data_IF_154152634780
#
_entry.id   IF_154152634780
#
_cell.length_a   1.000
_cell.length_b   1.000
_cell.length_c   1.000
_cell.angle_alpha   90.00
_cell.angle_beta   90.00
_cell.angle_gamma   90.00
#
_symmetry.space_group_name_H-M   'P 1'
#
loop_
_entity.id
_entity.type
_entity.pdbx_description
1 polymer ?
#
# COMPACT_ATOMS: atom_id res chain seq x y z
N UNK A 1 -10.91 -21.72 -16.46
CA UNK A 1 -10.95 -20.82 -17.48
C UNK A 1 -9.76 -21.58 -18.48
N UNK A 2 -9.63 -22.39 -19.20
CA UNK A 2 -8.41 -23.00 -19.93
C UNK A 2 -7.76 -22.38 -21.03
N UNK A 3 -8.87 -21.41 -21.59
CA UNK A 3 -8.67 -21.06 -23.27
C UNK A 3 -8.15 -20.18 -23.10
N UNK A 4 -7.51 -18.96 -22.43
CA UNK A 4 -7.36 -17.83 -22.17
C UNK A 4 -5.90 -17.54 -22.61
N UNK A 5 -5.07 -18.87 -22.07
CA UNK A 5 -3.16 -18.41 -22.53
C UNK A 5 -3.05 -17.35 -21.24
N UNK A 6 -1.45 -16.89 -21.91
CA UNK A 6 -1.00 -15.47 -21.81
C UNK A 6 -0.04 -14.79 -22.72
N UNK A 7 -0.37 -13.90 -22.80
CA UNK A 7 0.46 -13.09 -23.77
C UNK A 7 1.75 -12.90 -23.24
N UNK A 8 2.84 -12.82 -23.92
CA UNK A 8 4.32 -12.11 -23.85
C UNK A 8 4.34 -10.87 -24.91
N UNK A 9 4.97 -9.88 -24.06
CA UNK A 9 4.90 -8.42 -24.54
C UNK A 9 6.40 -8.58 -24.65
N UNK A 10 7.69 -8.46 -26.01
CA UNK A 10 8.57 -7.93 -25.87
C UNK A 10 8.81 -6.34 -26.21
N UNK A 11 9.61 -5.98 -25.52
CA UNK A 11 9.60 -4.17 -25.46
C UNK A 11 11.14 -4.39 -25.15
N UNK A 12 11.09 -2.85 -25.74
CA UNK A 12 12.94 -2.04 -25.37
C UNK A 12 12.73 -2.34 -23.96
N UNK A 13 14.13 -2.32 -23.44
CA UNK A 13 14.27 -1.88 -22.41
C UNK A 13 14.64 -0.24 -22.16
N UNK A 14 14.14 -0.04 -20.88
CA UNK A 14 15.14 1.45 -20.17
C UNK A 14 15.14 1.32 -18.75
N UNK A 15 15.93 1.70 -18.40
CA UNK A 15 16.62 2.05 -16.66
C UNK A 15 16.45 2.96 -15.79
N UNK A 16 16.09 2.61 -15.03
CA UNK A 16 15.71 3.68 -14.01
C UNK A 16 16.84 3.61 -12.71
N UNK A 17 17.67 3.06 -13.27
CA UNK A 17 19.25 3.17 -12.47
C UNK A 17 20.43 3.40 -13.23
N UNK A 18 20.13 3.93 -13.97
CA UNK A 18 21.49 4.38 -14.75
C UNK A 18 22.59 5.44 -14.10
N UNK A 19 21.63 6.15 -13.37
CA UNK A 19 21.97 7.03 -12.28
C UNK A 19 21.14 7.53 -11.10
N UNK A 20 21.85 8.66 -10.18
CA UNK A 20 21.23 9.28 -9.75
C UNK A 20 20.37 10.17 -9.90
N UNK A 21 20.18 10.39 -11.36
CA UNK A 21 18.95 11.32 -11.95
C UNK A 21 17.93 10.55 -12.88
N UNK A 22 18.06 9.29 -12.58
CA UNK A 22 16.96 8.56 -13.13
C UNK A 22 15.98 7.38 -12.10
N UNK A 23 14.97 7.32 -12.75
CA UNK A 23 14.33 6.39 -11.61
C UNK A 23 13.23 5.60 -12.51
N UNK A 24 12.25 5.02 -11.53
CA UNK A 24 11.04 4.16 -11.31
C UNK A 24 9.97 4.63 -10.36
N UNK A 25 8.93 4.21 -11.41
CA UNK A 25 7.90 4.64 -10.12
C UNK A 25 6.77 4.29 -10.36
N UNK A 26 5.81 4.23 -9.92
CA UNK A 26 3.79 3.70 -9.86
C UNK A 26 3.24 4.84 -9.41
N UNK A 27 2.32 5.48 -10.56
CA UNK A 27 1.51 6.26 -10.23
C UNK A 27 0.01 5.97 -10.44
N UNK A 28 -1.24 7.05 -9.79
CA UNK A 28 -2.50 6.81 -9.81
C UNK A 28 -2.85 8.23 -10.54
N UNK A 29 -3.73 8.14 -11.51
CA UNK A 29 -4.07 9.20 -11.90
C UNK A 29 -5.03 10.21 -10.75
N UNK A 30 -5.21 9.25 -9.68
CA UNK A 30 -6.38 9.90 -8.68
C UNK A 30 -5.75 9.35 -7.51
N UNK A 31 -6.48 9.78 -6.31
CA UNK A 31 -5.76 9.53 -5.40
C UNK A 31 -6.84 8.21 -4.62
N UNK A 32 -6.38 7.04 -4.63
CA UNK A 32 -6.83 5.76 -4.20
C UNK A 32 -7.75 5.89 -2.93
N UNK A 33 -7.06 7.09 -1.87
CA UNK A 33 -8.00 7.35 -0.44
C UNK A 33 -9.10 8.06 -0.61
N UNK A 34 -9.18 8.76 -1.48
CA UNK A 34 -10.37 9.47 -1.85
C UNK A 34 -11.38 8.83 -2.82
N UNK A 35 -12.58 9.64 -2.36
CA UNK A 35 -14.17 9.36 -3.56
C UNK A 35 -13.33 9.04 -5.12
N UNK A 36 -14.30 8.25 -5.33
CA UNK A 36 -13.97 8.21 -7.15
C UNK A 36 -14.42 9.33 -7.68
N UNK A 37 -13.20 9.51 -8.50
CA UNK A 37 -13.52 11.29 -9.05
C UNK A 37 -12.65 11.22 -10.28
N UNK A 38 -12.87 11.62 -11.57
CA UNK A 38 -12.29 12.14 -12.61
C UNK A 38 -11.20 13.06 -12.62
N UNK A 39 -10.73 13.86 -11.56
CA UNK A 39 -10.15 14.52 -11.36
C UNK A 39 -8.85 14.58 -11.43
N UNK A 40 -8.23 14.60 -12.22
CA UNK A 40 -6.47 14.10 -12.33
C UNK A 40 -6.14 14.83 -11.02
N UNK A 41 -5.49 14.39 -10.50
CA UNK A 41 -4.26 14.04 -9.16
C UNK A 41 -3.62 13.26 -9.20
N UNK A 42 -2.04 13.42 -9.21
CA UNK A 42 -0.98 12.24 -9.16
C UNK A 42 -0.92 12.16 -7.89
N UNK A 43 -0.77 10.66 -7.73
CA UNK A 43 -0.83 10.04 -5.95
C UNK A 43 0.06 8.68 -6.85
N UNK A 44 1.28 8.33 -5.71
CA UNK A 44 2.02 7.29 -5.02
C UNK A 44 3.27 7.11 -5.52
N UNK A 45 4.30 6.51 -5.86
CA UNK A 45 5.53 6.21 -4.93
C UNK A 45 6.68 6.01 -6.34
N UNK A 46 7.96 6.52 -6.19
CA UNK A 46 8.93 6.56 -6.73
C UNK A 46 10.10 6.55 -6.43
N UNK A 47 11.17 5.73 -6.76
CA UNK A 47 12.22 5.15 -6.28
C UNK A 47 13.88 6.03 -7.27
N UNK A 48 14.22 6.97 -6.91
CA UNK A 48 15.62 7.42 -8.30
C UNK A 48 17.01 5.77 -7.65
N UNK A 49 17.95 5.42 -8.82
CA UNK A 49 18.84 4.82 -9.20
C UNK A 49 18.07 3.71 -8.85
N UNK A 50 16.85 3.14 -9.33
CA UNK A 50 16.36 2.16 -8.87
C UNK A 50 14.97 1.24 -9.68
N UNK A 51 15.45 0.20 -10.18
CA UNK A 51 14.03 -0.65 -11.08
C UNK A 51 12.59 -0.89 -10.31
N UNK A 52 11.82 -1.24 -11.24
CA UNK A 52 10.27 -1.15 -10.95
C UNK A 52 9.99 -2.60 -10.21
N UNK A 53 10.93 -3.74 -10.16
CA UNK A 53 11.01 -4.49 -8.90
C UNK A 53 12.00 -4.12 -7.38
N UNK A 54 12.51 -3.09 -7.28
CA UNK A 54 13.33 -2.78 -6.00
C UNK A 54 11.71 -2.08 -5.35
N UNK A 55 10.84 -1.52 -6.20
CA UNK A 55 10.24 -0.69 -5.56
C UNK A 55 9.36 -1.49 -4.82
N UNK A 56 8.82 -2.21 -5.74
CA UNK A 56 7.29 -3.47 -6.29
C UNK A 56 7.56 -4.56 -4.37
N UNK A 57 8.70 -4.46 -4.60
CA UNK A 57 9.05 -6.00 -3.59
C UNK A 57 9.62 -5.15 -2.28
N UNK A 58 9.32 -3.86 -1.89
CA UNK A 58 10.12 -3.09 -1.10
C UNK A 58 11.27 -3.16 -0.85
N UNK A 59 12.40 -3.15 -1.60
CA UNK A 59 13.21 -3.20 -1.22
C UNK A 59 13.97 -1.74 -0.89
N UNK A 60 13.52 -0.78 -1.59
CA UNK A 60 13.59 0.49 -1.20
C UNK A 60 12.57 1.46 -0.28
N UNK A 61 13.09 2.80 0.07
CA UNK A 61 12.42 3.63 0.93
C UNK A 61 11.35 4.34 -0.25
N UNK A 62 10.53 4.54 -1.25
CA UNK A 62 10.05 5.37 -2.30
C UNK A 62 10.24 6.79 -1.31
N UNK A 63 9.83 7.78 -2.20
CA UNK A 63 9.51 9.10 -2.12
C UNK A 63 8.45 9.46 -3.20
N UNK A 64 7.23 10.33 -2.56
CA UNK A 64 5.66 10.46 -2.98
C UNK A 64 6.39 11.17 -4.19
N UNK A 65 5.15 10.97 -5.44
CA UNK A 65 5.11 11.78 -6.06
C UNK A 65 4.87 13.05 -6.51
N UNK A 66 4.01 13.39 -5.58
CA UNK A 66 3.38 14.97 -5.49
C UNK A 66 3.55 15.98 -4.15
N UNK A 67 4.24 16.99 -3.63
CA UNK A 67 4.21 17.45 -2.75
C UNK A 67 2.87 17.88 -1.80
N UNK A 68 1.57 17.53 -2.33
CA UNK A 68 0.48 17.43 -1.42
C UNK A 68 0.26 15.94 -0.76
N UNK A 69 0.84 14.97 -1.07
CA UNK A 69 1.65 13.46 -0.85
C UNK A 69 2.31 13.56 0.51
N UNK A 70 3.15 14.60 -0.14
CA UNK A 70 4.75 14.61 0.81
C UNK A 70 3.85 15.66 2.63
N UNK A 71 3.26 16.54 2.10
CA UNK A 71 2.96 17.48 3.42
C UNK A 71 1.92 16.86 3.63
N UNK A 72 0.56 16.18 3.25
CA UNK A 72 -0.42 15.95 3.75
C UNK A 72 -0.67 14.40 4.42
N UNK A 73 0.63 13.57 4.85
CA UNK A 73 0.85 12.42 4.91
C UNK A 73 1.94 12.43 6.21
N UNK A 74 1.16 11.66 7.17
CA UNK A 74 2.78 11.33 8.47
C UNK A 74 3.32 10.24 8.26
N UNK A 75 2.99 9.65 6.74
CA UNK A 75 3.63 8.96 6.42
C UNK A 75 5.27 9.10 5.48
N UNK A 76 5.13 10.48 5.34
CA UNK A 76 5.87 10.97 5.02
C UNK A 76 6.74 11.87 5.63
N UNK A 77 6.33 12.13 6.86
CA UNK A 77 7.12 13.07 8.21
C UNK A 77 8.80 12.65 7.75
N UNK A 78 9.68 13.64 7.44
CA UNK A 78 10.83 13.81 7.67
C UNK A 78 11.17 13.69 6.46
N UNK A 79 10.35 13.60 5.04
CA UNK A 79 10.64 13.13 3.84
C UNK A 79 11.04 14.63 3.19
N UNK A 80 12.46 14.85 2.21
CA UNK A 80 12.15 16.04 1.94
C UNK A 80 12.48 16.41 0.89
N UNK A 81 11.63 15.03 0.01
CA UNK A 81 12.01 14.39 -1.71
C UNK A 81 10.62 14.26 -2.28
N UNK A 82 10.40 14.84 -3.21
CA UNK A 82 9.13 14.61 -3.86
C UNK A 82 9.25 14.66 -5.65
N UNK A 83 8.61 13.71 -6.21
CA UNK A 83 9.02 13.83 -8.00
C UNK A 83 8.49 15.16 -8.10
N UNK A 84 7.68 15.81 -7.92
CA UNK A 84 7.23 17.40 -7.99
C UNK A 84 8.31 17.93 -7.93
N UNK A 85 8.92 17.72 -6.62
CA UNK A 85 10.23 18.82 -6.71
C UNK A 85 10.87 18.63 -7.13
N UNK A 86 11.71 17.20 -6.81
CA UNK A 86 13.14 17.14 -7.80
C UNK A 86 13.31 16.89 -9.29
N UNK A 87 12.09 16.12 -9.78
CA UNK A 87 12.06 16.35 -10.91
C UNK A 87 11.11 16.85 -11.45
N UNK A 88 11.22 18.46 -11.75
CA UNK A 88 9.63 18.70 -12.18
C UNK A 88 9.02 19.21 -13.56
N UNK A 89 10.21 18.77 -14.43
CA UNK A 89 9.86 18.59 -15.66
C UNK A 89 9.41 16.88 -16.20
N UNK A 90 10.11 15.66 -15.45
CA UNK A 90 9.91 14.78 -15.52
C UNK A 90 7.93 14.67 -15.22
N UNK A 91 7.63 14.97 -13.94
CA UNK A 91 6.63 15.33 -12.87
C UNK A 91 5.49 15.58 -14.03
N UNK A 92 5.91 17.34 -14.83
CA UNK A 92 4.74 17.93 -15.53
C UNK A 92 4.64 16.90 -16.90
N UNK A 93 5.58 16.51 -16.99
CA UNK A 93 5.14 15.31 -18.53
C UNK A 93 4.15 14.26 -17.91
N UNK A 94 4.80 13.56 -16.91
CA UNK A 94 3.67 12.72 -16.15
C UNK A 94 2.20 13.39 -15.97
N UNK A 95 2.15 14.60 -15.88
CA UNK A 95 1.34 14.71 -15.53
C UNK A 95 -0.23 14.95 -16.49
N UNK A 96 0.76 15.74 -17.76
CA UNK A 96 0.40 15.64 -18.95
C UNK A 96 -0.17 14.19 -19.29
N UNK A 97 0.64 12.98 -19.22
CA UNK A 97 0.18 12.17 -19.81
C UNK A 97 -1.51 11.57 -19.40
N UNK A 98 -0.93 11.54 -17.77
CA UNK A 98 -2.47 11.39 -16.97
C UNK A 98 -4.00 12.23 -17.67
N UNK A 99 -3.66 13.86 -17.82
CA UNK A 99 -4.38 14.22 -18.53
C UNK A 99 -4.94 13.85 -19.60
N UNK A 100 -4.10 13.41 -20.71
CA UNK A 100 -4.62 13.12 -22.08
C UNK A 100 -5.24 11.62 -21.50
N UNK A 101 -4.60 10.61 -20.69
CA UNK A 101 -5.06 9.22 -20.73
C UNK A 101 -6.71 9.28 -20.24
N UNK A 102 -7.02 10.24 -18.83
CA UNK A 102 -8.39 10.49 -18.17
C UNK A 102 -9.08 11.48 -18.92
N UNK A 103 -8.89 12.41 -20.21
CA UNK A 103 -9.62 13.26 -20.39
C UNK A 103 -9.91 13.07 -21.75
N UNK A 104 -9.06 12.10 -22.68
CA UNK A 104 -9.86 11.79 -24.17
C UNK A 104 -9.26 10.49 -24.62
N UNK A 105 -8.54 9.43 -23.53
CA UNK A 105 -8.55 8.08 -24.26
C UNK A 105 -9.28 6.97 -23.49
N UNK A 106 -9.49 7.33 -22.07
CA UNK A 106 -9.51 6.13 -21.41
C UNK A 106 -10.92 6.81 -20.63
N UNK A 107 -10.72 7.64 -20.24
CA UNK A 107 -12.57 8.66 -19.80
C UNK A 107 -12.36 8.08 -18.12
N UNK A 108 -11.49 7.01 -17.67
CA UNK A 108 -11.36 6.37 -15.53
C UNK A 108 -10.24 7.05 -15.57
N UNK A 109 -10.32 6.84 -14.06
CA UNK A 109 -8.76 6.70 -13.64
C UNK A 109 -7.64 5.46 -13.81
N UNK A 110 -6.38 5.76 -14.06
CA UNK A 110 -5.59 5.18 -14.64
C UNK A 110 -4.45 4.83 -13.67
N UNK A 111 -4.07 3.60 -13.51
CA UNK A 111 -2.55 3.58 -12.72
C UNK A 111 -1.60 3.22 -13.98
N UNK A 112 -0.42 4.13 -13.59
CA UNK A 112 0.54 4.03 -14.71
C UNK A 112 1.90 3.75 -13.57
N UNK A 113 2.59 2.54 -14.66
CA UNK A 113 3.62 2.45 -14.24
C UNK A 113 5.03 3.02 -15.03
N UNK A 114 5.56 3.62 -14.77
CA UNK A 114 6.78 4.65 -15.77
C UNK A 114 8.48 4.72 -15.32
N UNK A 115 9.32 4.84 -16.01
CA UNK A 115 10.83 4.70 -15.84
C UNK A 115 11.36 6.05 -16.81
N UNK A 116 11.98 7.01 -15.67
CA UNK A 116 12.73 8.05 -16.66
C UNK A 116 14.41 7.82 -16.57
N UNK A 117 15.34 8.10 -17.39
CA UNK A 117 16.62 8.03 -17.75
C UNK A 117 17.55 9.31 -17.59
N UNK A 118 16.63 9.95 -17.14
CA UNK A 118 17.06 11.47 -16.48
C UNK A 118 16.28 12.20 -16.40
N UNK A 119 16.24 13.57 -15.72
CA UNK A 119 15.55 14.40 -15.09
C UNK A 119 15.13 15.28 -16.87
N UNK A 120 15.29 15.10 -17.98
CA UNK A 120 14.52 15.70 -19.28
C UNK A 120 13.33 14.62 -19.52
N UNK A 121 12.20 15.98 -19.18
CA UNK A 121 10.78 15.47 -20.09
C UNK A 121 10.87 14.19 -21.22
N UNK A 122 11.63 14.10 -21.98
CA UNK A 122 11.62 13.72 -23.30
C UNK A 122 11.95 12.20 -22.97
N UNK A 123 12.98 11.87 -21.59
CA UNK A 123 13.77 10.81 -21.00
C UNK A 123 12.66 10.25 -20.23
N UNK A 124 11.25 10.40 -20.19
CA UNK A 124 10.32 9.63 -18.96
C UNK A 124 9.24 8.21 -20.19
N UNK A 125 9.46 7.80 -19.67
CA UNK A 125 8.73 6.27 -20.35
C UNK A 125 7.70 5.57 -19.55
N UNK A 126 6.25 5.71 -20.60
CA UNK A 126 5.66 4.82 -19.27
C UNK A 126 5.72 3.56 -20.07
N UNK A 127 5.74 2.40 -19.45
CA UNK A 127 5.70 0.97 -19.01
C UNK A 127 4.53 0.67 -19.78
N UNK A 128 3.72 0.48 -18.50
CA UNK A 128 2.19 -0.37 -18.32
C UNK A 128 1.13 1.14 -17.99
N UNK A 129 0.28 0.96 -18.59
CA UNK A 129 -1.12 1.24 -17.81
C UNK A 129 -2.34 0.53 -17.29
N UNK A 130 -3.29 0.67 -16.21
CA UNK A 130 -4.43 -0.33 -16.18
C UNK A 130 -5.41 0.91 -16.02
N UNK A 131 -6.83 0.35 -16.04
CA UNK A 131 -8.08 1.22 -15.29
C UNK A 131 -7.64 1.00 -13.73
N UNK A 132 -7.94 1.80 -12.71
CA UNK A 132 -7.87 1.26 -11.96
C UNK A 132 -9.26 1.17 -10.94
N UNK A 133 -9.19 0.23 -10.25
CA UNK A 133 -10.46 -0.89 -9.81
C UNK A 133 -10.86 -0.38 -8.91
N UNK A 134 -12.13 0.54 -8.94
CA UNK A 134 -12.88 0.87 -7.60
C UNK A 134 -13.55 -0.09 -7.17
N UNK A 135 -12.91 -0.43 -5.98
CA UNK A 135 -14.06 -1.32 -5.33
C UNK A 135 -14.60 -0.04 -4.15
N UNK A 136 -16.28 -0.58 -4.41
CA UNK A 136 -17.28 -0.22 -3.69
C UNK A 136 -16.97 -0.15 -2.57
N UNK A 137 -17.20 1.19 -1.91
CA UNK A 137 -17.11 1.55 -0.63
C UNK A 137 -17.70 0.64 0.38
N UNK A 138 -17.46 -0.15 1.11
CA UNK A 138 -17.77 -1.04 2.08
C UNK A 138 -17.90 0.10 3.37
N UNK A 139 -18.84 -0.40 3.93
CA UNK A 139 -19.10 0.89 5.17
C UNK A 139 -17.86 0.31 6.09
N UNK A 140 -17.23 1.78 6.39
CA UNK A 140 -15.69 2.01 6.74
C UNK A 140 -16.19 1.83 8.61
N UNK A 141 -15.24 0.41 8.98
CA UNK A 141 -15.07 0.30 10.24
C UNK A 141 -14.43 1.25 10.58
N UNK A 142 -14.65 1.21 12.07
CA UNK A 142 -13.49 2.77 12.53
C UNK A 142 -13.66 1.94 14.23
N UNK A 143 -12.79 2.72 14.88
CA UNK A 143 -12.47 2.14 16.56
C UNK A 143 -13.70 2.83 17.13
N UNK A 144 -14.09 2.36 18.24
CA UNK A 144 -14.69 2.66 19.36
C UNK A 144 -13.82 3.47 20.05
N UNK A 145 -13.72 4.95 19.91
CA UNK A 145 -13.22 5.82 20.77
C UNK A 145 -13.04 5.61 22.35
N UNK A 146 -14.49 5.16 22.80
CA UNK A 146 -14.46 5.87 24.33
C UNK A 146 -14.42 3.89 25.04
N UNK A 147 -13.62 2.77 23.91
CA UNK A 147 -12.98 2.02 24.50
C UNK A 147 -11.68 2.25 25.19
N UNK A 148 -11.33 1.61 26.69
CA UNK A 148 -10.24 1.75 27.40
C UNK A 148 -8.83 1.88 26.64
N UNK A 149 -8.74 0.81 25.80
CA UNK A 149 -7.55 0.29 24.91
C UNK A 149 -7.37 1.21 23.71
N UNK A 150 -9.03 2.36 23.56
CA UNK A 150 -8.39 3.39 22.35
C UNK A 150 -7.43 4.58 23.04
N UNK A 151 -6.28 4.69 22.92
CA UNK A 151 -4.95 5.68 23.20
C UNK A 151 -4.28 6.50 21.91
N UNK A 152 -3.22 6.53 22.39
CA UNK A 152 -2.43 7.51 21.01
C UNK A 152 -2.13 5.70 20.77
N UNK A 153 -1.54 5.65 19.48
CA UNK A 153 -1.11 4.82 18.50
C UNK A 153 0.59 4.57 19.02
N UNK A 154 0.79 3.32 18.79
CA UNK A 154 2.07 2.88 19.50
C UNK A 154 2.97 3.11 18.13
N UNK A 155 3.13 3.06 16.93
CA UNK A 155 3.44 3.12 15.70
C UNK A 155 2.60 3.75 14.95
N UNK A 156 2.94 4.65 13.50
CA UNK A 156 2.06 4.64 12.64
C UNK A 156 3.38 4.25 11.06
N UNK A 157 1.92 3.48 10.38
CA UNK A 157 2.88 3.46 9.14
C UNK A 157 1.81 3.86 8.34
N UNK A 158 2.31 3.32 6.84
CA UNK A 158 1.09 3.58 6.04
C UNK A 158 -0.09 3.02 5.52
N UNK A 159 -1.32 3.97 6.01
CA UNK A 159 -2.64 3.17 5.56
C UNK A 159 -3.33 2.93 4.20
N UNK A 160 -3.27 1.73 3.61
CA UNK A 160 -3.47 1.94 1.71
C UNK A 160 -4.82 1.20 1.39
N UNK A 161 -5.25 0.26 2.58
CA UNK A 161 -6.53 -0.15 2.51
C UNK A 161 -7.76 -0.91 3.68
N UNK A 162 -8.58 -0.59 3.79
CA UNK A 162 -9.87 -1.27 4.82
C UNK A 162 -9.64 0.04 5.36
N UNK A 163 -10.41 -0.25 6.75
CA UNK A 163 -10.37 0.74 7.92
C UNK A 163 -9.87 0.11 9.26
N UNK A 164 -10.75 0.23 9.97
CA UNK A 164 -10.64 0.10 12.17
C UNK A 164 -10.47 -1.85 11.78
N UNK A 165 -9.39 -2.23 11.97
CA UNK A 165 -9.51 -3.87 12.27
C UNK A 165 -8.73 -4.19 13.47
N UNK A 166 -9.42 -5.29 14.35
CA UNK A 166 -8.88 -6.12 15.22
C UNK A 166 -8.65 -7.30 14.91
N UNK A 167 -7.40 -8.06 15.26
CA UNK A 167 -6.90 -9.05 14.98
C UNK A 167 -5.90 -10.08 16.07
N UNK A 168 -6.08 -10.90 16.05
CA UNK A 168 -4.88 -12.52 16.89
C UNK A 168 -3.48 -11.63 15.93
N UNK A 169 -2.16 -11.82 16.20
CA UNK A 169 -1.19 -11.50 15.63
C UNK A 169 -0.97 -13.43 14.81
N UNK A 170 -0.04 -13.03 13.57
CA UNK A 170 0.81 -14.28 12.90
C UNK A 170 1.83 -13.70 12.39
N UNK A 171 3.14 -14.54 12.34
CA UNK A 171 3.96 -14.36 11.28
C UNK A 171 4.35 -15.18 10.32
N UNK A 172 3.75 -16.45 10.70
CA UNK A 172 4.04 -18.00 9.50
C UNK A 172 2.34 -18.54 9.49
N UNK A 173 2.77 -19.74 8.14
CA UNK A 173 1.62 -20.07 7.76
C UNK A 173 1.13 -21.02 9.35
N UNK A 174 2.14 -21.81 9.90
CA UNK A 174 1.25 -22.65 10.76
C UNK A 174 0.47 -22.25 11.90
N UNK A 175 1.32 -21.12 12.66
CA UNK A 175 0.78 -19.83 13.50
C UNK A 175 -1.00 -19.61 13.25
N UNK A 176 -1.24 -19.14 11.58
CA UNK A 176 -2.11 -19.16 11.33
C UNK A 176 -3.37 -19.94 11.65
N UNK A 177 -2.76 -21.27 10.96
CA UNK A 177 -3.72 -22.71 10.62
C UNK A 177 -4.03 -22.81 12.35
N UNK A 178 -2.70 -22.44 13.44
CA UNK A 178 -3.16 -23.03 15.02
C UNK A 178 -4.05 -22.07 15.48
N UNK A 179 -4.70 -21.10 15.31
CA UNK A 179 -5.28 -19.69 15.08
C UNK A 179 -6.44 -20.26 14.38
N UNK A 180 -6.73 -20.41 13.74
CA UNK A 180 -7.92 -21.28 12.88
C UNK A 180 -8.84 -21.77 13.50
N UNK A 181 -7.74 -23.42 13.70
CA UNK A 181 -7.98 -24.88 14.87
C UNK A 181 -8.42 -24.24 16.24
N UNK A 182 -7.67 -23.22 16.63
CA UNK A 182 -8.42 -22.85 17.97
C UNK A 182 -9.97 -21.93 17.95
N UNK A 183 -10.03 -21.03 16.52
CA UNK A 183 -11.21 -20.37 16.87
C UNK A 183 -11.31 -19.95 14.89
N UNK A 184 -12.39 -20.87 13.77
CA UNK A 184 -12.38 -20.96 12.76
C UNK A 184 -12.87 -19.51 11.91
N UNK A 185 -13.67 -18.65 12.99
CA UNK A 185 -13.64 -17.33 12.36
C UNK A 185 -13.02 -16.28 13.34
N UNK A 186 -11.69 -16.54 13.65
CA UNK A 186 -10.49 -16.11 13.98
C UNK A 186 -10.63 -14.67 13.23
N UNK A 187 -10.10 -13.69 13.72
CA UNK A 187 -9.66 -12.17 12.81
C UNK A 187 -8.21 -12.23 12.99
N UNK A 188 -7.11 -12.39 12.23
CA UNK A 188 -6.13 -12.38 11.83
C UNK A 188 -5.10 -11.43 11.34
N UNK A 189 -4.58 -10.59 11.97
CA UNK A 189 -3.41 -9.84 11.60
C UNK A 189 -2.08 -10.53 11.16
N UNK A 190 -1.80 -10.43 9.18
CA UNK A 190 -0.49 -11.20 9.54
C UNK A 190 0.79 -9.98 9.43
N UNK A 191 1.83 -9.94 10.20
CA UNK A 191 3.05 -9.48 10.31
C UNK A 191 4.38 -10.12 9.87
N UNK A 192 4.55 -9.60 8.45
CA UNK A 192 5.35 -9.56 7.78
C UNK A 192 7.08 -8.45 7.48
N UNK A 193 8.56 -8.57 7.35
CA UNK A 193 8.98 -7.52 7.35
C UNK A 193 8.72 -7.03 5.49
N UNK A 194 8.10 -7.63 4.61
CA UNK A 194 7.38 -7.35 3.16
C UNK A 194 6.75 -8.54 2.72
N UNK A 195 5.64 -8.53 2.02
CA UNK A 195 5.41 -9.91 1.31
C UNK A 195 5.86 -10.16 -0.14
N UNK A 196 5.87 -11.37 -0.78
CA UNK A 196 6.36 -11.75 -2.06
C UNK A 196 5.14 -12.73 -2.11
N UNK A 197 5.03 -12.81 -3.83
CA UNK A 197 3.88 -13.82 -4.63
C UNK A 197 3.72 -15.02 -3.83
N UNK A 198 4.59 -15.41 -3.39
CA UNK A 198 4.67 -17.09 -2.52
C UNK A 198 3.71 -16.58 -1.08
N UNK A 199 3.66 -15.42 -0.91
CA UNK A 199 2.88 -15.44 0.42
C UNK A 199 1.29 -15.60 0.31
N UNK A 200 0.67 -15.30 -0.69
CA UNK A 200 -0.73 -15.07 -1.76
C UNK A 200 -1.46 -16.61 -0.36
N UNK A 201 -0.63 -17.71 -0.36
CA UNK A 201 -1.32 -18.69 0.36
C UNK A 201 -1.83 -18.56 1.75
N UNK A 202 -0.64 -17.68 2.40
CA UNK A 202 -1.07 -16.81 3.84
C UNK A 202 -1.93 -15.66 3.84
N UNK A 203 -1.72 -14.69 2.50
CA UNK A 203 -2.72 -13.78 2.48
C UNK A 203 -4.23 -13.98 2.60
N UNK A 204 -4.37 -15.04 1.65
CA UNK A 204 -5.70 -15.29 1.51
C UNK A 204 -6.65 -15.59 2.47
N UNK A 205 -5.48 -15.94 3.83
CA UNK A 205 -6.20 -16.71 4.41
C UNK A 205 -6.46 -16.07 6.29
N UNK A 206 -5.95 -14.71 5.95
CA UNK A 206 -6.16 -13.75 7.11
C UNK A 206 -6.63 -12.47 6.87
N UNK A 207 -7.00 -11.54 7.36
CA UNK A 207 -7.87 -10.74 7.04
C UNK A 207 -7.33 -9.07 7.10
N UNK A 208 -6.39 -9.48 7.90
CA UNK A 208 -5.52 -7.68 7.85
C UNK A 208 -4.07 -8.11 7.53
N UNK A 209 -3.26 -7.35 6.89
CA UNK A 209 -1.82 -7.24 6.83
C UNK A 209 -1.36 -5.65 7.22
N UNK A 210 -0.08 -6.34 8.10
CA UNK A 210 0.53 -5.23 8.21
C UNK A 210 2.57 -5.65 8.00
N UNK A 211 3.35 -4.52 7.72
CA UNK A 211 4.44 -4.68 7.29
C UNK A 211 5.61 -3.87 7.31
N UNK A 212 6.88 -4.18 7.82
CA UNK A 212 7.38 -3.25 7.80
C UNK A 212 8.46 -2.33 7.10
N UNK A 213 8.08 -3.19 5.83
CA UNK A 213 8.76 -2.19 4.79
C UNK A 213 7.50 -2.65 3.45
N UNK A 214 7.71 -1.66 2.71
CA UNK A 214 7.24 -1.78 1.05
C UNK A 214 6.39 -0.28 1.24
N UNK A 215 6.00 0.51 0.19
CA UNK A 215 5.25 1.77 -0.22
C UNK A 215 3.72 1.33 -0.45
N UNK A 216 3.09 2.60 -0.89
CA UNK A 216 1.25 2.30 -1.16
C UNK A 216 0.91 1.48 -2.98
N UNK A 217 2.48 1.31 -3.17
CA UNK A 217 2.51 -0.03 -4.37
C UNK A 217 3.32 -1.17 -4.17
N UNK A 218 3.35 -1.84 -2.96
CA UNK A 218 4.21 -2.56 -3.00
C UNK A 218 3.14 -4.24 -2.96
N UNK A 219 3.91 -5.11 -2.92
CA UNK A 219 3.00 -6.30 -3.30
C UNK A 219 1.76 -6.39 -2.20
N UNK A 220 1.90 -6.14 -0.88
CA UNK A 220 1.25 -6.17 0.32
C UNK A 220 0.10 -5.16 -0.32
N UNK A 221 0.19 -3.81 -0.66
CA UNK A 221 -0.44 -2.89 -0.91
C UNK A 221 -1.53 -2.93 -1.47
N UNK A 222 -0.80 -3.34 -3.20
CA UNK A 222 -1.75 -4.12 -4.13
C UNK A 222 -2.62 -5.16 -3.42
N UNK A 223 -1.54 -6.66 -3.08
CA UNK A 223 -2.53 -7.73 -2.76
C UNK A 223 -3.73 -6.95 -1.93
N UNK A 224 -3.72 -6.29 -0.60
CA UNK A 224 -4.55 -6.03 -0.06
C UNK A 224 -5.86 -5.19 -0.29
N UNK A 225 -5.39 -4.73 -1.28
CA UNK A 225 -6.73 -3.68 -2.05
C UNK A 225 -7.62 -4.94 -3.18
N UNK A 226 -6.58 -5.54 -3.59
CA UNK A 226 -7.26 -6.56 -4.40
C UNK A 226 -8.27 -7.40 -3.92
N UNK A 227 -7.68 -7.91 -2.58
CA UNK A 227 -8.22 -9.00 -2.00
C UNK A 227 -9.08 -8.37 -0.87
N UNK A 228 -9.53 -7.20 -0.59
CA UNK A 228 -10.22 -6.49 0.03
C UNK A 228 -9.89 -6.94 1.52
N UNK A 229 -8.52 -6.92 1.75
CA UNK A 229 -8.01 -7.19 3.15
C UNK A 229 -7.56 -5.73 3.82
N UNK A 230 -7.74 -5.51 5.08
CA UNK A 230 -7.38 -4.42 5.68
C UNK A 230 -5.93 -4.54 6.11
N UNK A 231 -4.92 -3.19 5.74
CA UNK A 231 -3.50 -3.09 5.29
C UNK A 231 -2.95 -1.97 5.38
N UNK A 232 -1.84 -2.16 6.36
CA UNK A 232 -0.96 -0.95 6.76
C UNK A 232 0.46 -1.09 6.53
N UNK A 233 1.09 -0.75 5.48
CA UNK A 233 2.68 -0.92 5.02
C UNK A 233 3.20 0.05 5.75
N UNK A 234 5.15 0.05 5.37
CA UNK A 234 6.05 0.75 6.04
C UNK A 234 6.20 0.85 7.55
N UNK A 235 6.05 0.22 8.34
CA UNK A 235 5.74 0.24 9.56
C UNK A 235 7.60 -0.11 10.04
N UNK A 236 7.89 1.65 10.07
CA UNK A 236 9.77 1.01 10.71
C UNK A 236 10.01 0.52 11.55
N UNK A 237 8.91 1.06 12.49
CA UNK A 237 9.04 0.31 14.33
C UNK A 237 8.28 -1.17 13.98
N UNK A 238 8.35 -1.51 13.39
CA UNK A 238 7.80 -3.31 13.12
C UNK A 238 9.15 -3.88 12.92
N UNK A 239 9.56 -4.67 13.43
CA UNK A 239 10.77 -6.08 13.58
C UNK A 239 9.96 -7.13 13.34
N UNK A 240 10.19 -8.33 12.24
CA UNK A 240 9.76 -9.18 12.48
C UNK A 240 10.90 -10.37 12.18
N UNK A 241 11.05 -11.46 12.96
CA UNK A 241 12.16 -12.42 12.25
C UNK A 241 11.04 -13.66 12.27
N UNK A 242 10.36 -14.30 10.88
CA UNK A 242 10.17 -15.01 10.48
C UNK A 242 10.32 -16.82 10.67
N UNK A 243 11.58 -16.49 10.99
CA UNK A 243 12.24 -17.88 11.00
C UNK A 243 12.13 -18.37 12.97
N UNK A 244 11.75 -17.03 14.00
CA UNK A 244 11.09 -17.53 15.23
C UNK A 244 10.08 -17.91 15.31
N UNK A 245 9.15 -16.88 14.43
CA UNK A 245 8.09 -16.88 14.22
C UNK A 245 7.43 -15.88 15.57
N UNK A 246 8.40 -15.17 15.15
CA UNK A 246 8.07 -13.44 16.36
C UNK A 246 8.55 -12.36 16.01
N UNK A 247 7.42 -11.23 16.17
CA UNK A 247 8.05 -10.24 16.13
C UNK A 247 8.05 -8.66 17.19
N UNK A 248 8.63 -7.56 16.61
CA UNK A 248 8.35 -6.49 18.15
C UNK A 248 8.13 -5.36 17.30
N UNK A 249 7.31 -4.43 17.90
CA UNK A 249 6.37 -3.22 17.26
C UNK A 249 6.68 -1.86 18.61
N UNK A 250 7.90 -1.15 17.93
CA UNK A 250 7.68 -0.44 18.43
C UNK A 250 8.58 -0.49 19.88
N UNK A 251 9.15 -1.53 20.67
CA UNK A 251 10.03 -2.40 21.57
C UNK A 251 9.09 -2.96 22.45
N UNK A 252 7.81 -3.09 21.86
CA UNK A 252 6.92 -4.61 22.37
C UNK A 252 6.98 -5.45 22.14
N UNK A 253 7.40 -6.90 21.79
CA UNK A 253 7.26 -8.27 21.78
C UNK A 253 6.20 -8.75 21.26
N UNK A 254 5.24 -9.29 20.34
CA UNK A 254 4.23 -9.78 20.07
C UNK A 254 4.23 -11.22 20.31
N UNK A 255 3.63 -11.40 20.67
CA UNK A 255 3.50 -13.32 20.65
C UNK A 255 2.67 -13.29 19.92
N UNK A 256 2.44 -15.20 19.02
CA UNK A 256 1.39 -15.49 18.11
C UNK A 256 0.11 -15.45 19.19
N UNK A 257 -0.45 -14.91 18.39
CA UNK A 257 -2.11 -14.62 19.39
C UNK A 257 -2.58 -13.70 20.21
N UNK A 258 -2.00 -12.85 20.18
CA UNK A 258 -2.30 -11.50 20.79
C UNK A 258 -2.37 -10.64 20.39
N UNK A 259 -3.34 -9.94 20.48
CA UNK A 259 -4.30 -8.77 20.02
C UNK A 259 -3.01 -7.65 19.20
N UNK A 260 -3.94 -6.94 18.53
CA UNK A 260 -3.33 -5.98 17.33
C UNK A 260 -4.71 -5.49 16.81
N UNK A 261 -4.42 -4.04 17.10
CA UNK A 261 -5.52 -3.04 16.12
C UNK A 261 -4.97 -2.66 15.18
N UNK A 262 -5.50 -2.55 14.12
CA UNK A 262 -4.65 -1.08 13.06
C UNK A 262 -5.87 -0.72 11.99
N UNK A 263 -5.72 0.52 11.82
CA UNK A 263 -6.17 1.25 10.86
C UNK A 263 -5.89 1.90 9.47
N UNK A 264 -6.11 0.74 8.47
CA UNK A 264 -5.95 0.67 6.58
C UNK A 264 -6.31 2.17 5.99
N UNK A 265 -7.05 2.86 6.94
CA UNK A 265 -7.10 4.35 6.23
C UNK A 265 -5.61 5.42 6.57
N UNK A 266 -5.90 5.54 8.22
CA UNK A 266 -5.40 6.36 9.11
C UNK A 266 -3.64 6.28 9.11
N UNK A 267 -3.09 4.66 8.98
CA UNK A 267 -1.80 3.92 9.18
C UNK A 267 -1.86 3.59 10.44
N UNK A 268 -2.54 3.96 11.39
CA UNK A 268 -2.67 3.71 12.52
C UNK A 268 -2.36 2.29 13.44
N UNK A 269 -1.74 2.05 14.66
CA UNK A 269 -1.30 0.86 15.18
C UNK A 269 -1.47 1.05 16.70
N UNK A 270 -1.93 -0.02 17.51
CA UNK A 270 -2.36 0.03 18.35
C UNK A 270 -2.23 -1.61 19.28
N UNK A 271 -1.78 -1.40 20.43
CA UNK A 271 -1.57 -2.69 21.09
C UNK A 271 -3.01 -3.20 22.03
N UNK A 272 -2.92 -4.62 21.58
CA UNK A 272 -4.77 -4.93 22.49
C UNK A 272 -5.65 -5.08 21.55
N UNK A 273 -6.56 -5.20 21.80
CA UNK A 273 -7.84 -5.36 21.14
C UNK A 273 -9.03 -4.25 21.17
N UNK A 274 -9.33 -3.58 20.10
CA UNK A 274 -10.02 -1.68 20.30
C UNK A 274 -11.82 -2.55 19.58
N UNK A 275 -12.87 -2.39 20.40
CA UNK A 275 -14.13 -2.81 19.44
C UNK A 275 -13.86 -2.15 18.30
N UNK A 276 -14.77 -2.39 17.17
CA UNK A 276 -15.03 -1.37 15.86
C UNK A 276 -16.49 -1.42 15.62
N UNK A 277 -16.76 -0.26 15.12
CA UNK A 277 -17.99 0.14 14.94
C UNK A 277 -18.45 0.68 12.86
N UNK A 278 -19.40 0.11 12.99
CA UNK A 278 -19.68 0.29 11.32
C UNK A 278 -20.46 1.48 11.40
N UNK A 279 -20.01 2.32 10.28
CA UNK A 279 -20.65 3.69 10.15
C UNK A 279 -22.40 3.41 9.63
N UNK A 280 -23.52 3.80 9.95
CA UNK A 280 -24.59 2.72 9.70
C UNK A 280 -25.06 3.17 8.22
N UNK A 281 -25.35 2.64 7.34
CA UNK A 281 -25.58 3.05 5.48
C UNK A 281 -26.81 4.15 6.06
N UNK A 282 -26.85 5.31 5.56
CA UNK A 282 -28.22 5.96 5.19
C UNK A 282 -29.12 5.38 4.93
N UNK A 283 -30.41 5.28 5.23
CA UNK A 283 -31.38 4.31 4.63
C UNK A 283 -31.88 5.57 3.32
N UNK A 284 -31.58 5.36 2.25
CA UNK A 284 -31.95 6.05 1.12
C UNK A 284 -33.20 6.77 1.16
N UNK A 285 -33.27 8.23 1.33
CA UNK A 285 -34.49 8.77 1.62
C UNK A 285 -35.11 8.89 0.30
#
# INVERSE_FOLDING_TARGET
ADEWGTAVVVQRMVFGNVSRESGSGVTFTHNPLEPYSRQVRLFGDFAICSQGEDLVGGLVFPWPITEAQRLGSPTYLGTEHSLEKDFPAVYAQLLSVARDLVGEREFDPQEIEFTFESPDAADLFVLQKRAVVHQQAVAATYFDTSSPNYGPPVAVGMGVAGGAYSGRVAVSAEQIERLLDEAPDENIVLLRPDTVPEDIAMITRVSAILTARGGATSHAAVTAKRLGKTAVVECRDLEVVERRGSACLAGHTLRPGDWLSIDGRTGNIFLGRIPTLVEPVPEAR
#
